data_IF_957739339108
#
_entry.id   IF_957739339108
#
_cell.length_a   1.000
_cell.length_b   1.000
_cell.length_c   1.000
_cell.angle_alpha   90.00
_cell.angle_beta   90.00
_cell.angle_gamma   90.00
#
_symmetry.space_group_name_H-M   'P 1'
#
loop_
_entity.id
_entity.type
_entity.pdbx_description
1 polymer ?
#
# COMPACT_ATOMS: atom_id res chain seq x y z
N UNK A 1 -14.09 -19.05 12.26
CA UNK A 1 -13.81 -20.15 12.22
C UNK A 1 -12.67 -20.27 12.17
N UNK A 2 -11.83 -20.80 12.96
CA UNK A 2 -10.50 -21.20 12.40
C UNK A 2 -10.60 -22.31 11.71
N UNK A 3 -9.96 -22.32 10.49
CA UNK A 3 -10.02 -23.47 9.55
C UNK A 3 -9.00 -24.84 10.04
N UNK A 4 -9.84 -25.61 10.44
CA UNK A 4 -9.31 -27.14 11.04
C UNK A 4 -8.38 -27.39 9.50
N UNK A 5 -6.87 -26.44 9.93
CA UNK A 5 -5.30 -27.00 9.16
C UNK A 5 -5.38 -28.81 9.29
N UNK A 6 -5.26 -29.71 8.33
CA UNK A 6 -4.98 -31.02 9.19
C UNK A 6 -3.66 -31.05 9.01
N UNK A 7 -3.25 -31.85 10.32
CA UNK A 7 -1.93 -32.36 10.51
C UNK A 7 -0.42 -32.24 9.52
N UNK A 8 -1.25 -32.92 8.40
CA UNK A 8 -0.40 -33.01 7.28
C UNK A 8 0.06 -31.83 6.25
N UNK A 9 -0.94 -31.08 6.51
CA UNK A 9 -0.60 -29.28 5.59
C UNK A 9 0.44 -28.63 7.17
N UNK A 10 -0.08 -28.58 8.12
CA UNK A 10 0.76 -27.92 8.90
C UNK A 10 2.49 -28.32 8.85
N UNK A 11 2.47 -29.90 8.15
CA UNK A 11 3.66 -30.09 8.57
C UNK A 11 4.16 -29.66 6.86
N UNK A 12 3.57 -30.23 6.16
CA UNK A 12 4.50 -28.93 4.84
C UNK A 12 4.92 -27.71 4.97
N UNK A 13 3.75 -26.90 5.54
CA UNK A 13 3.80 -25.44 5.84
C UNK A 13 5.04 -25.25 6.49
N UNK A 14 5.21 -26.16 7.54
CA UNK A 14 6.80 -26.05 8.66
C UNK A 14 7.93 -26.22 7.74
N UNK A 15 7.95 -27.06 6.48
CA UNK A 15 9.03 -27.78 6.21
C UNK A 15 9.15 -26.43 5.12
N UNK A 16 8.37 -26.19 4.39
CA UNK A 16 8.33 -24.74 3.29
C UNK A 16 9.09 -23.85 4.43
N UNK A 17 8.43 -23.36 4.87
CA UNK A 17 8.94 -22.38 5.88
C UNK A 17 10.59 -22.17 6.52
N UNK A 18 10.75 -23.49 6.80
CA UNK A 18 12.40 -23.47 6.54
C UNK A 18 13.78 -22.56 6.03
N UNK A 19 14.06 -21.33 6.93
CA UNK A 19 15.58 -20.71 5.86
C UNK A 19 16.80 -21.95 6.90
N UNK A 20 17.78 -21.33 5.84
CA UNK A 20 19.25 -21.97 6.05
C UNK A 20 20.35 -21.30 6.29
N UNK A 21 21.15 -20.95 6.76
CA UNK A 21 22.27 -20.29 6.61
C UNK A 21 23.15 -20.09 4.93
N UNK A 22 22.93 -21.01 4.63
CA UNK A 22 23.51 -21.16 3.32
C UNK A 22 22.64 -20.89 1.99
N UNK A 23 21.32 -20.08 2.48
CA UNK A 23 20.08 -19.92 1.31
C UNK A 23 20.81 -18.66 0.76
N UNK A 24 20.51 -18.00 -0.42
CA UNK A 24 20.66 -16.72 -0.88
C UNK A 24 19.14 -16.29 -1.37
N UNK A 25 19.13 -15.21 -0.33
CA UNK A 25 17.93 -14.21 -0.48
C UNK A 25 18.42 -12.97 -1.30
N UNK A 26 17.11 -12.69 -2.38
CA UNK A 26 17.76 -11.55 -3.01
C UNK A 26 16.72 -10.22 -2.29
N UNK A 27 17.97 -9.31 -1.78
CA UNK A 27 17.43 -8.03 -1.00
C UNK A 27 16.22 -7.37 -1.66
N UNK A 28 14.78 -7.11 -0.83
CA UNK A 28 14.30 -6.48 -1.43
C UNK A 28 14.34 -4.91 -1.60
N UNK A 29 13.84 -4.94 -3.11
CA UNK A 29 14.14 -3.52 -3.59
C UNK A 29 13.46 -2.35 -3.02
N UNK A 30 14.40 -1.81 -2.70
CA UNK A 30 14.18 -0.35 -2.09
C UNK A 30 13.53 0.70 -3.05
N UNK A 31 12.27 0.70 -3.23
CA UNK A 31 11.15 1.63 -3.83
C UNK A 31 11.06 3.10 -3.73
N UNK A 32 11.36 3.59 -2.29
CA UNK A 32 11.25 4.76 -1.92
C UNK A 32 12.30 4.88 -0.16
N UNK A 33 12.54 6.44 -1.11
CA UNK A 33 13.66 6.95 -0.04
C UNK A 33 13.55 8.35 0.01
N UNK A 34 13.97 8.86 1.78
CA UNK A 34 14.00 10.34 1.88
C UNK A 34 15.28 10.54 2.56
N UNK A 35 16.05 11.80 1.44
CA UNK A 35 17.34 11.86 2.38
C UNK A 35 18.18 11.03 2.71
N UNK A 36 17.88 10.21 1.29
CA UNK A 36 18.61 8.83 1.33
C UNK A 36 18.90 7.51 2.27
N UNK A 37 18.01 7.60 3.24
CA UNK A 37 16.80 6.44 4.43
C UNK A 37 16.10 5.71 3.42
N UNK A 38 16.57 4.59 3.31
CA UNK A 38 14.84 3.77 2.71
C UNK A 38 13.81 3.70 3.81
N UNK A 39 12.64 4.12 3.39
CA UNK A 39 11.13 4.01 3.70
C UNK A 39 10.28 2.96 3.14
N UNK A 40 10.91 2.49 2.34
CA UNK A 40 9.42 1.33 1.64
C UNK A 40 10.56 0.44 0.67
N UNK A 41 10.60 -0.63 0.85
CA UNK A 41 10.69 -1.74 -0.10
C UNK A 41 9.73 -2.68 -0.40
N UNK A 42 9.14 -3.34 -1.31
CA UNK A 42 8.65 -4.30 -1.79
C UNK A 42 8.40 -5.78 -0.97
N UNK A 43 7.40 -6.32 -0.53
CA UNK A 43 7.75 -7.19 0.36
C UNK A 43 7.15 -6.87 1.78
N UNK A 44 7.12 -5.21 1.81
CA UNK A 44 6.69 -4.92 3.71
C UNK A 44 5.85 -3.40 3.42
N UNK A 45 5.11 -3.27 4.51
CA UNK A 45 4.40 -2.21 4.63
C UNK A 45 5.46 -1.12 5.55
N UNK A 46 4.86 0.48 5.14
CA UNK A 46 4.73 1.48 6.15
C UNK A 46 3.64 2.27 6.66
N UNK A 47 4.44 2.89 7.99
CA UNK A 47 2.62 3.98 8.16
C UNK A 47 3.62 5.19 8.39
N UNK A 48 2.39 6.02 8.10
CA UNK A 48 3.02 7.92 8.37
C UNK A 48 2.02 8.25 9.51
N UNK A 49 2.68 8.15 11.24
CA UNK A 49 2.02 8.49 11.83
C UNK A 49 1.90 10.09 12.31
N UNK A 50 0.74 10.72 12.52
CA UNK A 50 0.34 12.55 12.88
C UNK A 50 -0.31 12.84 13.54
N UNK A 51 -1.26 13.66 13.90
CA UNK A 51 -2.19 14.22 14.71
C UNK A 51 -2.55 14.92 13.64
N UNK A 52 -4.31 14.33 13.59
CA UNK A 52 -5.18 15.18 12.80
C UNK A 52 -5.36 16.27 12.23
N UNK A 53 -5.31 16.52 10.95
CA UNK A 53 -4.74 17.84 10.03
C UNK A 53 -3.51 18.01 10.16
N UNK A 54 -2.25 17.45 10.40
CA UNK A 54 -1.05 17.59 10.10
C UNK A 54 -0.04 17.36 9.09
N UNK A 55 -0.95 17.59 7.73
CA UNK A 55 -0.60 17.83 6.36
C UNK A 55 -0.86 16.11 6.16
N UNK A 56 -0.68 15.07 6.81
CA UNK A 56 -0.41 13.24 6.25
C UNK A 56 -0.75 13.27 4.82
N UNK A 57 -1.80 13.69 4.55
CA UNK A 57 -2.21 13.10 2.72
C UNK A 57 -1.86 13.86 2.04
N UNK A 58 -0.92 15.72 2.36
CA UNK A 58 0.18 16.14 1.65
C UNK A 58 1.57 15.27 1.55
N UNK A 59 2.05 15.27 2.74
CA UNK A 59 3.11 13.96 2.97
C UNK A 59 2.83 12.90 1.58
N UNK A 60 1.69 12.24 1.85
CA UNK A 60 1.14 11.21 0.83
C UNK A 60 1.00 11.53 -0.66
N UNK A 61 0.62 12.50 -0.54
CA UNK A 61 0.54 13.14 -2.17
C UNK A 61 2.27 13.58 -2.67
N UNK A 62 2.60 13.60 -2.17
CA UNK A 62 4.27 13.53 -2.73
C UNK A 62 5.42 12.47 -2.64
N UNK A 63 4.85 11.08 -1.74
CA UNK A 63 5.50 9.77 -2.03
C UNK A 63 5.07 8.94 -3.31
N UNK A 64 3.02 9.44 -3.25
CA UNK A 64 2.42 8.96 -5.05
C UNK A 64 3.23 10.09 -5.40
N UNK A 65 3.17 10.88 -6.14
CA UNK A 65 3.88 11.71 -7.20
C UNK A 65 5.41 11.20 -7.63
N UNK A 66 5.99 11.14 -6.62
CA UNK A 66 7.58 10.52 -6.27
C UNK A 66 7.78 9.36 -7.24
N UNK A 67 6.65 8.48 -7.04
CA UNK A 67 6.53 6.69 -7.46
C UNK A 67 5.88 6.69 -8.99
N UNK A 68 4.84 7.82 -9.06
CA UNK A 68 4.43 8.12 -10.70
C UNK A 68 5.24 8.71 -11.83
N UNK A 69 6.43 9.47 -10.83
CA UNK A 69 7.40 10.23 -11.59
C UNK A 69 8.46 9.28 -11.95
N UNK A 70 8.42 8.00 -10.99
CA UNK A 70 9.87 7.46 -10.91
C UNK A 70 10.85 7.90 -10.54
N UNK A 71 11.09 9.04 -9.60
CA UNK A 71 11.98 9.72 -9.33
C UNK A 71 12.07 10.75 -8.38
N UNK A 72 12.61 12.03 -8.65
CA UNK A 72 12.36 12.96 -7.14
C UNK A 72 11.26 14.00 -7.05
N UNK A 73 10.63 14.01 -6.50
CA UNK A 73 9.45 15.21 -5.80
C UNK A 73 9.27 14.89 -4.74
N UNK A 74 9.98 17.15 -4.08
CA UNK A 74 9.97 17.30 -2.94
C UNK A 74 11.77 16.61 -2.41
N UNK A 75 11.38 16.31 -0.85
CA UNK A 75 12.34 14.72 -0.36
C UNK A 75 12.19 13.38 -0.53
N UNK A 76 11.17 13.48 -1.33
CA UNK A 76 10.98 12.01 -1.78
C UNK A 76 11.59 11.68 -3.01
N UNK A 77 12.29 9.91 -2.84
CA UNK A 77 12.95 9.89 -4.31
C UNK A 77 11.96 7.99 -4.21
N UNK A 78 11.65 8.19 -5.75
CA UNK A 78 11.16 6.47 -5.81
C UNK A 78 11.59 6.19 -7.11
N UNK A 79 11.88 4.35 -7.26
CA UNK A 79 12.64 3.93 -7.80
C UNK A 79 12.19 2.30 -7.88
N UNK A 80 10.94 2.00 -8.92
CA UNK A 80 10.04 1.07 -9.06
C UNK A 80 10.77 0.64 -10.48
N UNK A 81 10.55 -0.78 -9.85
CA UNK A 81 10.79 -1.53 -11.46
C UNK A 81 9.99 -1.21 -12.43
N UNK A 82 10.06 -1.90 -13.68
CA UNK A 82 9.52 -1.46 -14.82
C UNK A 82 8.05 -2.28 -14.53
N UNK A 83 8.30 -3.19 -14.22
CA UNK A 83 7.17 -3.95 -13.98
C UNK A 83 6.32 -3.98 -12.56
N UNK A 84 6.61 -2.79 -12.14
CA UNK A 84 5.86 -2.47 -10.61
C UNK A 84 5.64 -0.94 -10.93
N UNK A 85 5.33 -0.32 -11.46
CA UNK A 85 5.23 1.14 -11.44
C UNK A 85 4.18 1.69 -11.41
N UNK A 86 2.79 0.65 -11.20
CA UNK A 86 1.66 0.98 -10.94
C UNK A 86 1.16 1.31 -9.50
N UNK A 87 0.27 2.69 -9.26
CA UNK A 87 0.35 2.67 -7.88
C UNK A 87 -1.25 3.16 -7.48
N UNK A 88 -1.77 2.36 -6.51
CA UNK A 88 -3.11 2.03 -5.70
C UNK A 88 -3.40 3.20 -4.58
N UNK A 89 -3.83 3.98 -5.31
CA UNK A 89 -4.64 4.70 -3.96
C UNK A 89 -5.70 4.67 -3.45
N UNK A 90 -6.00 4.47 -2.05
CA UNK A 90 -7.30 3.96 -1.43
C UNK A 90 -7.56 4.97 -0.57
N UNK A 91 -9.09 6.02 -0.55
CA UNK A 91 -9.20 6.92 0.38
C UNK A 91 -10.11 6.46 0.94
N UNK A 92 -10.12 6.25 2.32
CA UNK A 92 -11.42 5.85 3.15
C UNK A 92 -12.22 6.76 4.02
N UNK A 93 -11.69 8.31 3.97
CA UNK A 93 -12.45 9.23 4.44
C UNK A 93 -12.67 10.19 3.75
N UNK A 94 -12.45 10.76 3.16
CA UNK A 94 -12.42 11.69 1.77
C UNK A 94 -13.87 11.67 1.07
N UNK A 95 -14.50 12.62 1.15
CA UNK A 95 -15.60 12.84 -0.05
C UNK A 95 -14.91 12.58 -1.89
N UNK A 96 -15.53 12.63 -2.86
CA UNK A 96 -15.10 12.41 -4.19
C UNK A 96 -14.43 13.66 -4.39
N UNK A 97 -15.42 14.74 -4.20
CA UNK A 97 -14.78 16.29 -4.45
C UNK A 97 -12.92 16.35 -3.66
N UNK A 98 -13.09 15.61 -2.81
CA UNK A 98 -11.87 16.28 -1.96
C UNK A 98 -10.45 15.12 -3.13
N UNK A 99 -11.21 14.05 -2.69
CA UNK A 99 -10.25 13.16 -3.91
C UNK A 99 -9.71 13.25 -4.86
N UNK A 100 -10.55 14.10 -5.64
CA UNK A 100 -9.88 14.71 -6.88
C UNK A 100 -9.08 15.71 -6.50
N UNK A 101 -9.30 16.55 -5.52
CA UNK A 101 -8.14 17.67 -5.27
C UNK A 101 -6.98 16.90 -5.08
N UNK A 102 -7.14 15.62 -4.27
CA UNK A 102 -5.48 15.35 -3.52
C UNK A 102 -5.27 14.99 -5.50
N UNK A 103 -6.07 14.06 -5.90
CA UNK A 103 -5.38 13.53 -7.40
C UNK A 103 -4.93 14.54 -8.34
N UNK A 104 -5.66 15.40 -8.17
CA UNK A 104 -4.92 16.88 -9.25
C UNK A 104 -3.57 17.08 -8.31
N UNK A 105 -3.62 17.41 -6.84
CA UNK A 105 -2.24 17.71 -6.93
C UNK A 105 -1.11 16.63 -7.21
N UNK A 106 -1.61 15.52 -6.66
CA UNK A 106 -0.55 14.20 -6.96
C UNK A 106 0.06 14.55 -8.11
N UNK A 107 -1.09 14.68 -9.42
CA UNK A 107 -0.47 14.63 -10.81
C UNK A 107 0.68 16.43 -10.97
N UNK A 108 -0.08 16.93 -10.60
CA UNK A 108 0.70 18.52 -10.47
C UNK A 108 2.17 18.16 -10.03
N UNK A 109 2.25 17.77 -9.14
CA UNK A 109 3.77 17.27 -8.09
C UNK A 109 4.52 16.43 -9.04
N UNK A 110 4.50 15.67 -9.64
CA UNK A 110 4.33 14.35 -10.88
C UNK A 110 5.13 14.80 -11.93
N UNK A 111 4.39 16.23 -12.20
CA UNK A 111 4.69 17.07 -13.83
C UNK A 111 3.49 15.83 -14.66
N UNK A 112 2.54 15.61 -14.06
CA UNK A 112 1.59 15.09 -14.77
C UNK A 112 0.40 15.58 -15.87
N UNK A 113 -0.26 15.93 -17.16
CA UNK A 113 -1.00 16.62 -17.72
C UNK A 113 -2.46 16.45 -17.03
N UNK A 114 -2.81 17.45 -16.23
CA UNK A 114 -4.24 17.75 -15.30
C UNK A 114 -5.44 17.19 -16.18
N UNK A 115 -5.53 17.30 -17.87
CA UNK A 115 -6.73 17.25 -18.46
C UNK A 115 -6.93 15.49 -18.92
N UNK A 116 -5.93 14.50 -18.23
CA UNK A 116 -5.87 13.58 -18.52
C UNK A 116 -5.72 12.53 -17.73
N UNK A 117 -6.26 11.37 -17.09
CA UNK A 117 -6.24 10.72 -15.94
C UNK A 117 -4.30 9.76 -15.94
N UNK A 118 -3.82 9.80 -15.37
CA UNK A 118 -2.88 8.83 -15.14
C UNK A 118 -2.53 6.70 -15.48
N UNK A 119 -2.43 6.94 -16.30
CA UNK A 119 -2.34 5.38 -16.66
C UNK A 119 -1.89 4.45 -15.63
N UNK A 120 -0.67 4.69 -15.10
CA UNK A 120 0.01 4.29 -14.10
C UNK A 120 -0.88 4.76 -12.08
N UNK A 121 -1.90 5.20 -12.39
CA UNK A 121 -2.54 5.45 -11.15
C UNK A 121 -3.63 4.89 -11.28
N UNK A 122 -4.60 4.29 -9.96
CA UNK A 122 -5.53 3.92 -10.13
C UNK A 122 -6.25 4.42 -8.17
N UNK A 123 -7.25 5.28 -9.01
CA UNK A 123 -7.59 5.54 -7.28
C UNK A 123 -8.99 5.55 -6.79
N UNK A 124 -9.27 4.59 -5.39
CA UNK A 124 -10.19 4.39 -5.04
C UNK A 124 -10.73 5.21 -3.60
N UNK A 125 -12.09 6.01 -3.66
CA UNK A 125 -12.79 6.55 -3.12
C UNK A 125 -13.81 5.45 -2.08
N UNK A 126 -13.69 4.97 -1.08
CA UNK A 126 -14.43 3.99 0.00
C UNK A 126 -15.21 4.35 0.84
N UNK A 127 -14.97 5.77 1.02
CA UNK A 127 -15.87 6.24 2.19
C UNK A 127 -17.19 5.90 2.40
N UNK A 128 -18.13 5.52 1.44
CA UNK A 128 -19.11 5.05 1.84
C UNK A 128 -19.26 3.86 1.88
N UNK A 129 -18.46 2.84 1.64
CA UNK A 129 -18.54 1.43 2.03
C UNK A 129 -18.16 1.01 3.55
N UNK A 130 -18.98 0.01 4.24
CA UNK A 130 -18.75 -0.84 5.28
C UNK A 130 -16.81 -1.03 5.34
N UNK A 131 -16.16 -1.34 6.59
CA UNK A 131 -15.16 -2.00 6.72
C UNK A 131 -14.95 -3.17 6.65
N UNK A 132 -15.60 -3.69 6.04
CA UNK A 132 -15.64 -5.44 5.68
C UNK A 132 -15.17 -5.65 3.75
N UNK A 133 -16.51 -4.38 3.19
CA UNK A 133 -16.51 -3.87 1.72
C UNK A 133 -14.97 -3.26 1.38
N UNK A 134 -15.11 -2.40 2.01
CA UNK A 134 -13.46 -2.00 2.03
C UNK A 134 -12.41 -2.81 1.79
N UNK A 135 -11.89 -3.77 2.91
CA UNK A 135 -11.19 -4.75 2.83
C UNK A 135 -11.32 -5.73 1.80
N UNK A 136 -13.13 -6.32 1.17
CA UNK A 136 -12.81 -6.54 -0.13
C UNK A 136 -12.37 -6.22 -1.68
N UNK A 137 -12.90 -5.14 -1.47
CA UNK A 137 -12.64 -4.16 -2.91
C UNK A 137 -11.01 -3.46 -2.84
N UNK A 138 -10.04 -3.82 -1.59
CA UNK A 138 -8.87 -3.40 -1.41
C UNK A 138 -7.90 -4.34 -2.12
N UNK A 139 -8.55 -5.61 -1.43
CA UNK A 139 -7.95 -7.01 -2.01
C UNK A 139 -8.26 -7.29 -3.06
N UNK A 140 -9.65 -7.27 -3.99
CA UNK A 140 -9.60 -7.37 -5.75
C UNK A 140 -9.01 -6.68 -6.23
N UNK A 141 -9.07 -5.32 -5.73
CA UNK A 141 -7.95 -4.58 -6.41
C UNK A 141 -6.83 -5.01 -6.33
N UNK A 142 -5.95 -5.11 -5.50
CA UNK A 142 -4.54 -5.41 -5.23
C UNK A 142 -4.58 -6.80 -6.51
N UNK A 143 -5.55 -8.07 -5.96
CA UNK A 143 -5.18 -9.35 -7.07
C UNK A 143 -4.91 -9.13 -8.52
N UNK A 144 -5.69 -7.77 -8.61
CA UNK A 144 -6.74 -7.98 -10.13
C UNK A 144 -5.49 -6.69 -11.09
N UNK A 145 -4.92 -6.07 -10.23
CA UNK A 145 -3.86 -5.14 -11.00
C UNK A 145 -2.61 -5.85 -11.24
N UNK A 146 -2.40 -5.88 -12.56
CA UNK A 146 -0.69 -6.12 -13.10
C UNK A 146 -0.18 -4.70 -12.94
N UNK A 147 1.26 -5.25 -12.71
CA UNK A 147 2.48 -3.83 -12.72
C UNK A 147 2.00 -2.96 -11.34
N UNK A 148 1.38 -3.53 -10.25
CA UNK A 148 1.11 -3.38 -8.95
C UNK A 148 2.58 -2.68 -8.61
N UNK A 149 3.03 -1.67 -7.75
CA UNK A 149 3.96 -1.74 -6.44
C UNK A 149 3.75 -1.08 -5.90
N UNK A 150 2.59 0.07 -5.69
CA UNK A 150 3.14 0.67 -4.78
C UNK A 150 1.17 0.92 -4.21
N UNK A 151 0.80 0.60 -3.24
CA UNK A 151 -0.43 0.85 -2.61
C UNK A 151 -0.48 2.06 -1.58
N UNK A 152 -1.46 2.87 -1.42
CA UNK A 152 -1.95 3.99 -0.73
C UNK A 152 -2.86 3.69 0.34
N UNK A 153 -2.97 3.25 1.81
CA UNK A 153 -4.25 3.09 2.49
C UNK A 153 -4.18 4.45 3.23
N UNK A 154 -5.26 5.40 3.03
CA UNK A 154 -5.19 6.75 3.29
C UNK A 154 -6.59 6.44 4.32
N UNK A 155 -6.29 6.47 5.67
CA UNK A 155 -7.12 6.00 6.56
C UNK A 155 -7.19 4.29 7.15
N UNK A 156 -6.37 3.70 7.23
CA UNK A 156 -6.40 2.60 7.92
C UNK A 156 -7.73 2.19 8.83
N UNK A 157 -7.67 2.87 9.90
CA UNK A 157 -8.24 2.96 10.95
C UNK A 157 -9.48 2.86 10.69
N UNK A 158 -10.39 2.88 9.30
CA UNK A 158 -11.44 3.28 9.24
C UNK A 158 -12.03 1.36 8.12
N UNK A 159 -10.69 0.71 8.39
CA UNK A 159 -11.04 -0.68 7.60
C UNK A 159 -11.00 -1.55 9.06
N UNK A 160 -11.48 -1.07 10.14
CA UNK A 160 -11.81 -1.71 11.54
C UNK A 160 -13.62 -0.82 11.74
N UNK A 161 -14.03 -1.55 12.39
CA UNK A 161 -14.87 -0.90 13.31
C UNK A 161 -14.60 -0.34 14.88
N UNK A 162 -14.14 -1.38 15.46
CA UNK A 162 -13.44 -0.92 16.92
C UNK A 162 -12.01 -1.11 16.83
N UNK A 163 -11.48 0.15 16.92
CA UNK A 163 -9.61 0.58 17.01
C UNK A 163 -9.13 -0.42 17.71
N UNK A 164 -9.83 -0.23 19.42
CA UNK A 164 -9.65 -0.58 20.45
C UNK A 164 -9.70 -2.88 20.09
N UNK A 165 -10.60 -3.16 19.45
CA UNK A 165 -10.59 -4.52 19.05
C UNK A 165 -9.09 -5.28 18.44
N UNK A 166 -8.29 -5.95 19.48
CA UNK A 166 -7.19 -6.64 19.05
C UNK A 166 -7.68 -7.63 17.95
N UNK A 167 -8.44 -8.22 17.85
CA UNK A 167 -8.82 -9.23 16.90
C UNK A 167 -8.93 -8.36 15.91
N UNK A 168 -10.00 -7.35 15.33
CA UNK A 168 -9.80 -6.49 13.96
C UNK A 168 -8.47 -6.32 13.80
N UNK A 169 -7.88 -5.21 14.28
CA UNK A 169 -6.21 -5.16 14.35
C UNK A 169 -5.71 -5.87 13.80
N UNK A 170 -5.32 -7.58 14.62
CA UNK A 170 -4.09 -8.48 14.24
C UNK A 170 -4.79 -8.53 12.77
N UNK A 171 -6.43 -8.89 12.20
CA UNK A 171 -6.67 -9.10 11.24
C UNK A 171 -6.48 -8.29 10.04
N UNK A 172 -6.18 -7.11 10.18
CA UNK A 172 -5.83 -6.17 9.04
C UNK A 172 -4.23 -5.99 8.82
N UNK A 173 -3.48 -6.34 10.16
CA UNK A 173 -2.19 -5.89 9.75
C UNK A 173 -1.89 -7.53 9.15
N UNK A 174 -2.10 -8.51 9.45
CA UNK A 174 -1.92 -10.03 9.02
C UNK A 174 -2.63 -9.86 7.11
N UNK A 175 -3.45 -9.38 6.75
CA UNK A 175 -3.99 -8.66 5.49
C UNK A 175 -2.98 -8.33 4.75
N UNK A 176 -2.17 -7.02 5.32
CA UNK A 176 -1.33 -6.31 4.78
C UNK A 176 0.02 -6.72 4.39
N UNK A 177 0.06 -7.67 5.62
CA UNK A 177 1.23 -8.93 5.73
C UNK A 177 1.78 -9.61 4.21
N UNK A 178 -0.02 -10.40 4.55
CA UNK A 178 -0.29 -11.23 3.22
C UNK A 178 -0.14 -10.69 1.52
N UNK A 179 -0.79 -9.65 1.85
CA UNK A 179 -0.70 -8.72 0.57
C UNK A 179 0.87 -8.42 -0.03
N UNK A 180 1.52 -7.84 1.12
CA UNK A 180 2.86 -7.39 0.61
C UNK A 180 3.38 -8.27 0.18
N UNK A 181 3.54 -9.42 0.79
CA UNK A 181 4.90 -10.83 0.61
C UNK A 181 4.19 -11.35 -0.83
N UNK A 182 2.69 -11.85 -1.00
CA UNK A 182 2.27 -12.50 -2.16
C UNK A 182 2.33 -11.90 -3.10
N UNK A 183 2.08 -10.39 -3.16
CA UNK A 183 2.09 -9.65 -4.45
C UNK A 183 3.55 -8.61 -4.64
N UNK A 184 4.78 -9.39 -3.79
CA UNK A 184 5.67 -8.17 -3.97
C UNK A 184 5.25 -6.59 -3.87
N UNK A 185 4.63 -6.03 -3.20
CA UNK A 185 4.46 -4.70 -3.35
C UNK A 185 4.73 -4.08 -1.72
N UNK A 186 4.38 -2.62 -1.94
CA UNK A 186 4.60 -1.92 -0.49
C UNK A 186 3.21 -1.15 -0.45
N UNK A 187 3.13 -1.59 0.60
CA UNK A 187 1.81 -0.83 1.28
C UNK A 187 2.11 0.63 1.98
N UNK A 188 1.72 1.49 2.27
CA UNK A 188 2.10 2.85 2.81
C UNK A 188 0.65 3.12 3.61
N UNK A 189 0.07 3.65 4.88
CA UNK A 189 -0.81 3.98 5.35
C UNK A 189 -0.21 5.32 6.21
#
# INVERSE_FOLDING_TARGET
MAAHIQNHEISILWQASRLRLTDKYAVAPEILRVQGSAIGTLGNFSASIGKAKSKKTFNVSAIVAAALKNGTVLQYVAELPRSKRKVLYVDTEQSPYHCQKVMKRIACMAGLPLNKHPENLEFLALRKHTPEIRIAIVEEAIYSSEGLGLVIIDGIRDMVYDINSPSEATKIISKLMQWTDEKQIHIHT
#
